data_IF_801259337877
#
_entry.id   IF_801259337877
#
_cell.length_a   1.000
_cell.length_b   1.000
_cell.length_c   1.000
_cell.angle_alpha   90.00
_cell.angle_beta   90.00
_cell.angle_gamma   90.00
#
_symmetry.space_group_name_H-M   'P 1'
#
loop_
_entity.id
_entity.type
_entity.pdbx_description
1 polymer ?
#
# COMPACT_ATOMS: atom_id res chain seq x y z
N UNK A 1 11.89 2.40 6.81
CA UNK A 1 11.33 2.79 7.49
C UNK A 1 12.05 3.72 8.37
N UNK A 2 11.51 5.10 8.45
CA UNK A 2 12.37 6.19 9.61
C UNK A 2 11.52 5.64 10.96
N UNK A 3 12.31 4.52 11.30
CA UNK A 3 12.21 3.78 12.78
C UNK A 3 11.61 4.78 14.42
N UNK A 4 11.93 6.19 13.96
CA UNK A 4 11.11 7.53 14.42
C UNK A 4 9.84 7.63 14.67
N UNK A 5 9.40 8.00 13.32
CA UNK A 5 7.82 7.92 12.95
C UNK A 5 7.05 6.60 13.55
N UNK A 6 7.45 5.63 13.12
CA UNK A 6 6.97 4.42 13.59
C UNK A 6 6.41 3.66 15.05
N UNK A 7 7.95 4.54 15.66
CA UNK A 7 7.92 4.82 16.92
C UNK A 7 6.79 6.02 17.49
N UNK A 8 6.85 6.92 17.14
CA UNK A 8 5.44 8.15 17.46
C UNK A 8 4.18 7.26 17.26
N UNK A 9 3.81 6.56 15.92
CA UNK A 9 2.58 6.19 15.66
C UNK A 9 2.52 4.90 16.76
N UNK A 10 2.84 3.71 16.92
CA UNK A 10 3.27 3.28 18.17
C UNK A 10 2.81 3.69 19.42
N UNK A 11 3.52 5.00 19.56
CA UNK A 11 2.97 5.63 20.85
C UNK A 11 1.69 6.09 21.43
N UNK A 12 1.34 6.89 20.14
CA UNK A 12 -0.24 7.62 19.75
C UNK A 12 -1.08 6.51 20.31
N UNK A 13 -1.00 5.14 19.25
CA UNK A 13 -2.01 4.22 19.38
C UNK A 13 -1.73 3.27 20.86
N UNK A 14 -0.69 3.54 21.65
CA UNK A 14 -0.70 2.88 23.34
C UNK A 14 -1.27 4.21 23.86
N UNK A 15 -1.28 5.13 23.90
CA UNK A 15 -1.57 6.14 24.34
C UNK A 15 -2.62 6.53 24.56
N UNK A 16 -3.75 6.41 23.33
CA UNK A 16 -4.98 5.99 23.16
C UNK A 16 -5.68 5.24 23.66
N UNK A 17 -5.01 4.18 24.84
CA UNK A 17 -5.80 2.82 25.03
C UNK A 17 -6.70 1.67 24.62
N UNK A 18 -6.45 1.91 23.46
CA UNK A 18 -7.03 1.31 22.00
C UNK A 18 -7.33 -0.12 22.18
N UNK A 19 -7.88 -0.89 21.42
CA UNK A 19 -7.49 -1.90 20.92
C UNK A 19 -6.63 -2.68 20.33
N UNK A 20 -5.42 -3.69 20.94
CA UNK A 20 -4.47 -4.00 19.76
C UNK A 20 -4.92 -5.73 19.66
N UNK A 21 -5.22 -6.18 18.41
CA UNK A 21 -5.08 -7.73 18.31
C UNK A 21 -4.00 -8.23 17.39
N UNK A 22 -3.47 -9.38 17.46
CA UNK A 22 -2.40 -9.90 16.79
C UNK A 22 -2.92 -9.68 15.62
N UNK A 23 -2.56 -9.09 14.55
CA UNK A 23 -2.42 -9.57 13.08
C UNK A 23 -1.05 -9.85 12.71
N UNK A 24 -0.80 -11.12 12.87
CA UNK A 24 0.58 -11.77 12.25
C UNK A 24 -0.01 -12.72 11.39
N UNK A 25 0.67 -13.38 10.40
CA UNK A 25 0.80 -14.30 9.05
C UNK A 25 0.32 -15.55 9.97
N UNK A 26 0.55 -15.97 11.15
CA UNK A 26 0.60 -17.14 12.13
C UNK A 26 -1.22 -16.89 12.31
N UNK A 27 -1.92 -15.63 13.32
CA UNK A 27 -2.85 -15.43 13.67
C UNK A 27 -3.54 -15.62 12.30
N UNK A 28 -3.86 -14.97 11.35
CA UNK A 28 -4.40 -15.40 9.94
C UNK A 28 -4.58 -16.64 9.53
N UNK A 29 -3.50 -17.10 9.58
CA UNK A 29 -3.38 -19.12 9.01
C UNK A 29 -4.12 -19.78 10.09
N UNK A 30 -4.16 -19.12 11.57
CA UNK A 30 -4.61 -19.99 12.52
C UNK A 30 -6.30 -19.83 12.54
N UNK A 31 -6.63 -19.28 11.36
CA UNK A 31 -8.10 -18.23 12.01
C UNK A 31 -8.33 -18.23 13.45
N UNK A 32 -7.43 -17.91 14.23
CA UNK A 32 -7.60 -16.88 15.42
C UNK A 32 -7.91 -15.38 15.18
N UNK A 33 -7.17 -14.89 14.69
CA UNK A 33 -7.49 -13.51 13.88
C UNK A 33 -9.39 -13.82 13.93
N UNK A 34 -9.93 -14.28 13.16
CA UNK A 34 -11.30 -14.12 13.05
C UNK A 34 -12.08 -14.38 14.27
N UNK A 35 -11.46 -14.94 15.34
CA UNK A 35 -11.91 -15.36 16.34
C UNK A 35 -12.03 -14.51 17.42
N UNK A 36 -10.38 -13.94 17.33
CA UNK A 36 -10.96 -12.60 18.35
C UNK A 36 -11.43 -11.52 17.73
N UNK A 37 -11.38 -11.43 16.57
CA UNK A 37 -12.39 -10.07 16.14
C UNK A 37 -13.99 -10.05 16.22
N UNK A 38 -13.92 -11.84 16.37
CA UNK A 38 -15.60 -12.07 16.75
C UNK A 38 -16.04 -11.55 18.08
N UNK A 39 -14.97 -11.25 19.17
CA UNK A 39 -15.11 -10.99 20.32
C UNK A 39 -15.24 -9.80 20.94
N UNK A 40 -14.86 -8.96 20.22
CA UNK A 40 -15.33 -7.00 20.19
C UNK A 40 -16.20 -7.01 19.68
N UNK A 41 -17.03 -5.66 20.23
CA UNK A 41 -18.23 -5.05 19.62
C UNK A 41 -18.06 -3.39 20.01
N UNK A 42 -18.45 -2.36 19.51
CA UNK A 42 -18.56 -1.19 19.45
C UNK A 42 -16.78 -0.23 19.88
N UNK A 43 -16.21 -0.92 18.79
CA UNK A 43 -14.65 -0.81 19.52
C UNK A 43 -13.92 -0.49 18.19
N UNK A 44 -12.99 0.28 18.39
CA UNK A 44 -11.48 0.48 17.19
C UNK A 44 -10.13 -0.05 17.68
N UNK A 45 -10.29 -1.03 16.86
CA UNK A 45 -8.95 -2.17 16.68
C UNK A 45 -7.93 -1.47 15.22
N UNK A 46 -6.64 -1.70 16.29
CA UNK A 46 -5.48 -1.35 15.47
C UNK A 46 -4.72 -2.59 14.95
N UNK A 47 -4.92 -2.79 13.56
CA UNK A 47 -3.52 -3.41 13.17
C UNK A 47 -2.26 -3.40 12.82
N UNK A 48 -1.41 -3.30 13.25
CA UNK A 48 -0.09 -3.03 13.18
C UNK A 48 0.96 -3.32 12.57
N UNK A 49 0.17 -4.66 11.81
CA UNK A 49 1.26 -5.55 10.33
C UNK A 49 0.57 -4.72 9.27
N UNK A 50 2.34 -4.55 8.66
CA UNK A 50 1.91 -3.98 7.39
C UNK A 50 2.32 -4.77 6.21
N UNK A 51 3.26 -5.92 6.76
CA UNK A 51 2.78 -6.66 5.61
C UNK A 51 1.44 -7.78 5.10
N UNK A 52 0.54 -7.27 5.77
CA UNK A 52 -0.20 -7.88 5.66
C UNK A 52 -1.74 -6.63 5.46
N UNK A 53 -2.80 -7.28 4.17
CA UNK A 53 -3.41 -6.48 4.00
C UNK A 53 -4.47 -7.13 4.57
N UNK A 54 -5.92 -6.14 5.25
CA UNK A 54 -6.90 -6.61 5.68
C UNK A 54 -8.02 -5.87 4.46
N UNK A 55 -8.92 -7.10 4.41
CA UNK A 55 -9.25 -8.37 4.89
C UNK A 55 -7.93 -9.13 4.68
N UNK A 56 -7.12 -10.45 5.00
CA UNK A 56 -6.69 -10.98 5.18
C UNK A 56 -6.80 -12.26 3.91
N UNK A 57 -6.20 -12.95 2.78
CA UNK A 57 -6.39 -14.35 2.23
C UNK A 57 -7.22 -14.83 2.73
N UNK A 58 -8.44 -15.86 2.15
CA UNK A 58 -9.04 -16.72 2.98
C UNK A 58 -8.38 -18.32 2.16
N UNK A 59 -8.26 -19.56 2.68
CA UNK A 59 -7.79 -20.63 1.99
C UNK A 59 -8.21 -21.03 0.73
N UNK A 60 -7.27 -21.48 -0.31
CA UNK A 60 -6.30 -22.21 0.41
C UNK A 60 -5.09 -20.75 0.02
N UNK A 61 -5.32 -19.47 -0.14
CA UNK A 61 -4.60 -18.04 -0.39
C UNK A 61 -4.32 -18.06 1.18
N UNK A 62 -2.29 -17.52 0.78
CA UNK A 62 -1.42 -17.54 2.63
C UNK A 62 -0.75 -17.06 2.34
N UNK A 63 -0.30 -16.18 3.35
CA UNK A 63 0.94 -15.26 3.16
C UNK A 63 1.92 -15.61 3.35
N UNK A 64 3.11 -15.51 3.16
CA UNK A 64 4.54 -15.94 2.57
C UNK A 64 5.30 -17.09 3.30
N UNK A 65 5.24 -17.01 4.49
CA UNK A 65 4.96 -17.84 5.68
C UNK A 65 4.50 -19.41 5.32
N UNK A 66 3.60 -19.16 5.01
CA UNK A 66 2.90 -20.53 4.54
C UNK A 66 2.17 -20.93 3.22
N UNK A 67 2.69 -19.79 2.13
CA UNK A 67 2.97 -19.87 0.74
C UNK A 67 3.39 -20.97 0.14
N UNK A 68 2.28 -21.84 -0.34
CA UNK A 68 2.55 -23.03 -1.02
C UNK A 68 1.75 -23.00 -2.78
N UNK A 69 2.48 -22.78 -3.77
CA UNK A 69 2.04 -22.46 -5.32
C UNK A 69 1.02 -23.56 -5.28
N UNK A 70 1.54 -25.11 -4.93
CA UNK A 70 1.22 -25.90 -5.63
C UNK A 70 -0.75 -26.54 -4.85
N UNK A 71 -0.72 -26.06 -3.52
CA UNK A 71 -1.87 -26.07 -3.34
C UNK A 71 -3.02 -24.61 -3.90
N UNK A 72 -2.37 -23.55 -5.14
CA UNK A 72 -3.61 -22.80 -5.57
C UNK A 72 -4.04 -23.30 -6.70
N UNK A 73 -5.01 -23.05 -7.03
CA UNK A 73 -6.18 -23.41 -8.61
C UNK A 73 -4.76 -23.04 -9.37
N UNK A 74 -4.64 -24.21 -10.89
CA UNK A 74 -3.71 -23.90 -11.82
C UNK A 74 -3.80 -22.60 -12.38
N UNK A 75 -5.12 -21.87 -12.35
CA UNK A 75 -5.28 -20.43 -12.72
C UNK A 75 -5.33 -19.28 -12.00
N UNK A 76 -4.92 -19.69 -10.65
CA UNK A 76 -5.44 -18.57 -9.55
C UNK A 76 -4.61 -17.14 -9.93
N UNK A 77 -3.58 -17.06 -10.87
CA UNK A 77 -3.23 -15.20 -11.01
C UNK A 77 -4.58 -14.99 -11.65
N UNK A 78 -5.39 -15.50 -12.73
CA UNK A 78 -6.44 -14.75 -13.07
C UNK A 78 -7.61 -14.79 -12.18
N UNK A 79 -8.07 -15.61 -11.44
CA UNK A 79 -9.10 -15.23 -10.52
C UNK A 79 -8.74 -13.70 -9.58
N UNK A 80 -9.91 -13.29 -9.60
CA UNK A 80 -10.17 -12.16 -9.35
C UNK A 80 -9.69 -11.52 -7.79
N UNK A 81 -9.07 -10.43 -7.49
CA UNK A 81 -8.62 -10.56 -6.06
C UNK A 81 -9.11 -10.24 -5.03
N UNK A 82 -10.57 -10.08 -5.32
CA UNK A 82 -11.81 -10.26 -4.20
C UNK A 82 -12.40 -11.15 -3.86
N UNK A 83 -12.14 -12.15 -4.79
CA UNK A 83 -12.52 -13.43 -4.62
C UNK A 83 -11.04 -14.85 -3.66
N UNK A 84 -10.43 -13.88 -3.61
CA UNK A 84 -9.17 -14.46 -2.77
C UNK A 84 -9.12 -14.28 -1.64
N UNK A 85 -9.98 -12.88 -0.92
CA UNK A 85 -9.42 -12.71 0.48
C UNK A 85 -11.19 -12.85 1.17
N UNK A 86 -10.55 -12.92 2.45
CA UNK A 86 -12.02 -13.06 3.74
C UNK A 86 -12.73 -11.93 3.80
N UNK A 87 -13.76 -12.24 3.03
CA UNK A 87 -14.95 -11.42 3.31
C UNK A 87 -15.38 -11.65 4.25
N UNK A 88 -15.39 -12.54 5.37
CA UNK A 88 -16.40 -12.66 6.60
C UNK A 88 -15.73 -11.97 7.78
N UNK A 89 -14.68 -11.45 7.50
CA UNK A 89 -14.08 -10.10 8.32
C UNK A 89 -14.83 -8.79 8.39
N UNK A 90 -15.29 -8.62 7.05
CA UNK A 90 -16.24 -7.52 6.86
C UNK A 90 -17.59 -7.46 7.38
N UNK A 91 -18.13 -8.96 7.37
CA UNK A 91 -19.48 -9.21 8.16
C UNK A 91 -19.42 -9.11 9.82
N UNK A 92 -18.23 -9.40 9.96
CA UNK A 92 -17.68 -9.62 11.48
C UNK A 92 -17.77 -7.85 12.18
N UNK A 93 -16.96 -6.90 11.27
CA UNK A 93 -16.63 -5.73 11.18
C UNK A 93 -18.28 -4.83 11.38
N UNK A 94 -18.90 -5.25 10.81
CA UNK A 94 -20.06 -4.00 10.26
C UNK A 94 -21.45 -4.76 11.56
N UNK A 95 -21.48 -6.21 11.92
CA UNK A 95 -22.29 -6.51 12.62
C UNK A 95 -21.83 -6.04 13.99
N UNK A 96 -20.82 -6.40 14.52
CA UNK A 96 -20.12 -5.89 15.55
C UNK A 96 -19.80 -4.73 15.58
N UNK A 97 -19.85 -3.72 15.15
CA UNK A 97 -19.72 -2.38 14.79
C UNK A 97 -18.38 -2.04 14.87
N UNK A 98 -17.47 -2.40 14.35
CA UNK A 98 -16.01 -2.48 14.81
C UNK A 98 -15.56 -1.35 13.78
N UNK A 99 -14.40 -0.19 13.87
CA UNK A 99 -13.85 -0.26 13.47
C UNK A 99 -12.31 -0.25 13.03
N UNK A 100 -11.94 -0.48 11.81
CA UNK A 100 -10.58 -1.19 11.95
C UNK A 100 -9.54 0.03 11.54
N UNK A 101 -8.47 0.03 11.68
CA UNK A 101 -7.59 1.10 11.65
C UNK A 101 -5.90 0.15 11.26
N UNK A 102 -5.88 0.19 10.14
CA UNK A 102 -4.98 -0.83 9.21
C UNK A 102 -3.73 -0.11 8.55
N UNK A 103 -2.36 -0.85 7.97
CA UNK A 103 -1.52 -0.10 7.74
C UNK A 103 -2.01 -0.58 6.07
N UNK A 104 -2.49 -2.07 5.54
CA UNK A 104 -2.68 -2.28 4.22
C UNK A 104 -4.12 -2.25 4.41
N UNK A 105 -4.64 -2.22 3.34
CA UNK A 105 -6.22 -2.81 3.36
C UNK A 105 -6.54 -2.48 1.57
N UNK A 106 -6.99 -3.34 1.28
CA UNK A 106 -7.19 -3.80 0.39
C UNK A 106 -8.77 -3.27 -0.33
N UNK A 107 -9.56 -2.87 0.12
CA UNK A 107 -11.03 -2.58 0.45
C UNK A 107 -11.14 -0.75 0.69
N UNK A 108 -12.26 -0.44 0.10
CA UNK A 108 -12.73 0.39 0.64
C UNK A 108 -14.02 1.02 1.30
N UNK A 109 -13.95 1.15 3.04
CA UNK A 109 -14.75 0.56 3.70
C UNK A 109 -14.95 1.47 4.52
N UNK A 110 -16.30 2.13 5.41
CA UNK A 110 -16.86 2.78 6.21
C UNK A 110 -15.90 2.73 7.57
N UNK A 111 -15.86 1.49 7.62
CA UNK A 111 -15.42 0.86 8.94
C UNK A 111 -13.97 0.56 8.92
N UNK A 112 -13.38 1.02 7.92
CA UNK A 112 -11.77 0.81 7.68
C UNK A 112 -10.86 1.80 7.40
N UNK A 113 -10.21 2.08 8.12
CA UNK A 113 -9.19 3.43 8.24
C UNK A 113 -7.63 2.82 7.47
N UNK A 114 -7.44 2.82 6.17
CA UNK A 114 -6.01 2.75 6.03
C UNK A 114 -4.77 4.15 6.52
N UNK A 115 -3.70 3.27 7.20
CA UNK A 115 -3.04 4.41 7.16
C UNK A 115 -1.57 3.88 6.38
N UNK A 116 -1.19 5.05 5.77
CA UNK A 116 -0.21 4.90 4.54
C UNK A 116 1.19 4.48 5.19
N UNK A 117 1.29 3.68 4.14
CA UNK A 117 3.29 3.75 4.86
C UNK A 117 4.16 4.71 4.45
N UNK A 118 3.63 4.99 3.63
CA UNK A 118 4.48 6.38 3.56
C UNK A 118 4.73 8.22 4.09
N UNK A 119 3.42 7.95 5.43
CA UNK A 119 4.34 8.96 6.47
C UNK A 119 5.08 8.33 7.22
N UNK A 120 5.86 7.22 7.31
CA UNK A 120 6.79 6.82 7.64
C UNK A 120 8.39 7.25 6.75
N UNK A 121 8.10 7.37 5.48
CA UNK A 121 9.66 7.84 4.77
C UNK A 121 10.46 8.71 5.27
N UNK A 122 11.68 8.34 4.49
CA UNK A 122 12.77 8.67 5.38
C UNK A 122 13.17 10.72 4.97
N UNK A 123 12.22 10.66 3.86
CA UNK A 123 12.99 12.02 3.18
C UNK A 123 12.42 13.00 3.67
N UNK A 124 12.82 14.35 3.86
CA UNK A 124 12.20 15.76 4.81
C UNK A 124 13.06 16.38 3.55
N UNK A 125 13.76 16.49 2.86
CA UNK A 125 14.22 17.35 1.75
C UNK A 125 15.34 16.52 0.65
N UNK A 126 14.82 16.67 -0.64
CA UNK A 126 15.66 16.33 -1.73
C UNK A 126 15.85 17.37 -2.01
N UNK A 127 16.94 17.37 -2.63
CA UNK A 127 17.22 18.78 -4.02
C UNK A 127 16.58 18.33 -5.23
N UNK A 128 15.63 18.98 -5.55
CA UNK A 128 15.16 19.05 -7.14
C UNK A 128 15.78 18.79 -7.84
N UNK A 129 15.95 17.62 -8.80
CA UNK A 129 17.06 17.52 -10.06
C UNK A 129 15.94 17.60 -11.34
N UNK A 130 16.63 17.88 -12.54
CA UNK A 130 16.43 17.78 -13.49
C UNK A 130 16.04 16.41 -14.22
N UNK A 131 14.50 16.17 -14.51
CA UNK A 131 14.29 15.31 -15.28
C UNK A 131 14.67 14.45 -16.45
N UNK A 132 16.08 13.97 -16.60
CA UNK A 132 16.15 13.86 -17.72
C UNK A 132 15.89 12.13 -18.04
N UNK A 133 14.65 11.12 -17.14
CA UNK A 133 14.35 9.67 -17.19
C UNK A 133 12.70 9.92 -17.57
N UNK A 134 12.49 9.73 -18.60
CA UNK A 134 10.77 9.02 -18.85
C UNK A 134 10.12 7.96 -18.04
N UNK A 135 10.49 7.22 -17.68
CA UNK A 135 10.12 6.27 -17.15
C UNK A 135 11.15 5.15 -16.07
N UNK A 136 11.21 5.26 -14.91
CA UNK A 136 12.50 4.26 -14.37
C UNK A 136 11.70 2.83 -14.25
N UNK A 137 12.72 2.13 -13.89
CA UNK A 137 11.89 0.69 -13.56
C UNK A 137 13.03 -0.36 -12.48
N UNK A 138 12.67 -0.55 -11.66
CA UNK A 138 13.38 -1.27 -10.49
C UNK A 138 12.59 -2.39 -10.09
N UNK A 139 13.18 -3.72 -10.53
CA UNK A 139 12.52 -5.29 -10.51
C UNK A 139 13.52 -6.28 -9.70
N UNK A 140 14.35 -5.64 -8.90
CA UNK A 140 15.51 -6.57 -8.22
C UNK A 140 15.25 -7.95 -7.44
N UNK A 141 13.53 -7.70 -6.72
CA UNK A 141 13.33 -8.64 -5.99
C UNK A 141 12.28 -9.75 -6.96
N UNK A 142 12.17 -11.06 -6.54
CA UNK A 142 11.35 -11.95 -6.96
C UNK A 142 10.38 -11.87 -5.87
N UNK A 143 8.82 -11.77 -5.92
CA UNK A 143 8.50 -12.24 -5.44
C UNK A 143 6.83 -12.84 -5.82
N UNK A 144 6.68 -14.19 -5.87
CA UNK A 144 5.91 -15.06 -6.20
C UNK A 144 4.88 -15.13 -4.96
N UNK A 145 3.35 -14.52 -4.69
CA UNK A 145 2.21 -14.26 -3.75
C UNK A 145 1.29 -14.98 -4.48
N UNK A 146 0.35 -15.08 -3.02
CA UNK A 146 -1.07 -15.29 -3.27
C UNK A 146 -1.81 -14.94 -3.99
N UNK A 147 -1.52 -13.82 -4.31
CA UNK A 147 -2.66 -12.68 -5.50
C UNK A 147 -1.32 -13.05 -6.85
N UNK A 148 -0.70 -13.63 -7.08
CA UNK A 148 0.01 -13.49 -8.45
C UNK A 148 1.70 -12.60 -7.98
N UNK A 149 1.74 -12.24 -9.05
CA UNK A 149 3.59 -11.89 -9.10
C UNK A 149 3.47 -10.56 -10.01
N UNK A 150 2.92 -9.51 -9.49
CA UNK A 150 2.60 -7.34 -9.34
C UNK A 150 4.15 -7.37 -10.72
N UNK A 151 5.29 -7.83 -10.39
CA UNK A 151 6.31 -7.47 -10.69
C UNK A 151 6.85 -7.95 -12.62
N UNK A 152 5.79 -8.86 -12.74
CA UNK A 152 6.22 -9.60 -14.10
C UNK A 152 5.24 -8.97 -14.68
N UNK A 153 4.25 -8.00 -14.09
CA UNK A 153 2.81 -7.77 -15.14
C UNK A 153 3.51 -6.38 -16.38
N UNK A 154 4.24 -6.22 -16.22
CA UNK A 154 5.20 -4.90 -16.68
C UNK A 154 5.90 -5.10 -18.54
N UNK A 155 5.61 -4.82 -19.30
CA UNK A 155 5.86 -4.81 -20.55
C UNK A 155 7.50 -3.81 -20.88
N UNK A 156 8.76 -3.75 -20.97
CA UNK A 156 10.00 -2.96 -21.21
C UNK A 156 9.30 -2.22 -22.29
N UNK A 157 9.66 -1.10 -22.70
CA UNK A 157 9.30 -0.06 -23.99
C UNK A 157 10.75 0.68 -23.91
N UNK A 158 10.87 1.37 -25.40
CA UNK A 158 11.72 1.83 -25.59
C UNK A 158 12.51 3.09 -24.70
N UNK A 159 11.36 3.62 -23.89
CA UNK A 159 11.15 4.99 -23.31
C UNK A 159 11.43 4.52 -21.66
N UNK A 160 11.48 2.98 -21.33
CA UNK A 160 12.31 2.83 -20.04
C UNK A 160 13.31 2.47 -19.47
N UNK A 161 13.92 3.07 -18.91
CA UNK A 161 15.10 3.07 -17.97
C UNK A 161 14.95 1.99 -17.00
N UNK A 162 15.91 0.55 -17.51
CA UNK A 162 15.49 -0.66 -16.11
C UNK A 162 16.88 -0.50 -15.73
N UNK A 163 16.94 -0.52 -13.82
CA UNK A 163 18.15 -0.89 -13.52
C UNK A 163 17.63 -1.59 -11.83
N UNK A 164 18.56 -2.77 -11.66
CA UNK A 164 17.91 -3.36 -10.37
C UNK A 164 19.83 -3.37 -9.34
N UNK A 165 19.79 -4.27 -8.71
CA UNK A 165 20.60 -4.47 -7.82
C UNK A 165 21.65 -2.98 -7.51
N UNK A 166 20.99 -2.01 -7.15
CA UNK A 166 21.64 -0.65 -6.67
C UNK A 166 22.10 -0.44 -5.50
N UNK A 167 22.94 0.20 -4.98
CA UNK A 167 22.97 0.86 -3.88
C UNK A 167 21.78 1.73 -3.66
N UNK A 168 21.50 2.21 -2.23
CA UNK A 168 20.61 2.89 -2.29
C UNK A 168 20.66 4.25 -2.48
N UNK A 169 21.72 4.75 -2.65
CA UNK A 169 22.47 6.46 -3.36
C UNK A 169 21.81 6.69 -4.32
N UNK A 170 22.37 5.29 -5.29
CA UNK A 170 22.17 4.95 -6.61
C UNK A 170 20.68 4.65 -7.18
N UNK A 171 19.54 4.10 -6.60
CA UNK A 171 18.52 4.17 -6.55
C UNK A 171 17.79 5.15 -6.69
N UNK A 172 18.40 5.90 -5.55
CA UNK A 172 17.23 7.31 -5.29
C UNK A 172 17.43 8.36 -6.13
N UNK A 173 18.42 8.43 -6.73
CA UNK A 173 19.49 9.16 -7.96
C UNK A 173 18.38 8.70 -9.17
N UNK A 174 18.11 7.60 -9.34
CA UNK A 174 17.43 7.26 -10.67
C UNK A 174 16.64 7.90 -10.62
N UNK A 175 15.73 7.55 -9.34
CA UNK A 175 14.31 7.85 -8.91
C UNK A 175 14.07 9.51 -9.43
N UNK A 176 14.88 10.18 -8.42
CA UNK A 176 15.16 11.59 -8.43
C UNK A 176 15.41 12.39 -10.02
N UNK A 177 15.96 11.88 -10.78
CA UNK A 177 16.12 11.94 -12.56
C UNK A 177 15.23 11.57 -13.06
N UNK A 178 13.75 10.84 -12.56
CA UNK A 178 12.69 10.61 -13.26
C UNK A 178 11.73 11.18 -13.32
N UNK A 179 10.64 11.19 -14.41
CA UNK A 179 9.53 11.97 -14.45
C UNK A 179 8.44 10.86 -13.90
N UNK A 180 8.82 9.41 -14.18
CA UNK A 180 7.45 8.49 -13.89
C UNK A 180 8.54 7.19 -13.23
N UNK A 181 7.53 6.49 -12.42
CA UNK A 181 8.29 4.87 -11.99
C UNK A 181 7.09 4.33 -11.60
N UNK A 182 7.80 2.90 -12.21
CA UNK A 182 6.78 1.75 -12.32
C UNK A 182 6.81 1.23 -11.15
N UNK A 183 5.55 1.35 -9.92
CA UNK A 183 4.90 1.00 -8.60
C UNK A 183 4.58 -0.30 -8.67
N UNK A 184 4.60 -1.34 -8.77
CA UNK A 184 3.72 -2.38 -8.46
C UNK A 184 3.40 -2.67 -6.90
N UNK A 185 2.45 -3.29 -6.61
CA UNK A 185 1.99 -3.25 -5.42
C UNK A 185 3.10 -4.46 -4.51
N UNK A 186 3.38 -4.49 -3.39
CA UNK A 186 3.90 -5.49 -2.60
C UNK A 186 3.18 -6.26 -1.76
N UNK A 187 3.69 -6.14 -0.35
CA UNK A 187 2.49 -6.93 0.76
C UNK A 187 1.12 -6.47 0.86
N UNK A 188 1.14 -4.77 1.08
CA UNK A 188 0.31 -3.86 0.72
C UNK A 188 -0.03 -3.12 -0.87
N UNK A 189 -1.02 -2.72 -0.83
CA UNK A 189 -1.52 -2.13 -2.31
C UNK A 189 -0.70 -0.56 -2.39
N UNK A 190 0.05 -0.17 -1.18
CA UNK A 190 1.26 0.73 -1.30
C UNK A 190 2.16 0.42 -0.98
N UNK A 191 3.75 0.83 -1.40
CA UNK A 191 5.01 0.66 -1.05
C UNK A 191 5.98 1.48 -0.42
N UNK A 192 6.72 1.35 0.03
CA UNK A 192 7.56 2.60 -0.04
C UNK A 192 8.84 2.80 -1.05
N UNK A 193 8.26 2.35 -2.24
CA UNK A 193 8.67 2.93 -3.69
C UNK A 193 7.78 3.99 -3.86
N UNK A 194 6.48 3.77 -4.09
CA UNK A 194 5.73 4.57 -4.20
C UNK A 194 5.63 6.01 -3.72
N UNK A 195 6.54 5.79 -2.83
CA UNK A 195 5.99 6.87 -1.60
C UNK A 195 7.41 7.51 -1.78
N UNK A 196 8.97 7.33 -1.81
CA UNK A 196 9.95 7.73 -2.06
C UNK A 196 9.61 8.27 -3.57
N UNK A 197 9.01 7.86 -4.53
CA UNK A 197 8.81 8.66 -5.38
C UNK A 197 7.81 9.83 -5.17
N UNK A 198 7.12 9.88 -4.90
CA UNK A 198 6.09 11.04 -4.70
C UNK A 198 7.45 12.19 -3.61
N UNK A 199 8.13 11.73 -2.44
CA UNK A 199 9.27 12.79 -1.76
C UNK A 199 10.32 13.17 -3.03
N UNK A 200 10.23 12.53 -3.75
CA UNK A 200 11.34 12.51 -4.99
C UNK A 200 10.89 13.49 -6.27
N UNK A 201 9.61 13.93 -6.28
CA UNK A 201 9.14 14.33 -7.42
C UNK A 201 9.21 13.52 -8.65
N UNK A 202 8.89 12.25 -8.52
CA UNK A 202 8.90 11.11 -9.24
C UNK A 202 6.73 10.92 -9.19
N UNK A 203 6.41 10.56 -10.57
CA UNK A 203 5.47 10.36 -10.11
C UNK A 203 5.32 8.84 -10.35
N UNK A 204 4.61 8.34 -9.36
CA UNK A 204 4.27 6.90 -9.30
C UNK A 204 3.44 5.80 -10.24
N UNK A 205 3.90 4.98 -11.14
CA UNK A 205 2.80 4.43 -12.00
C UNK A 205 2.01 3.32 -10.97
N UNK A 206 0.80 3.19 -10.61
CA UNK A 206 0.26 2.06 -9.88
C UNK A 206 -0.60 1.63 -10.52
N UNK A 207 -0.81 -0.05 -10.63
CA UNK A 207 -2.42 -0.79 -10.45
C UNK A 207 -3.75 0.11 -10.02
N UNK A 208 -4.22 0.17 -10.01
CA UNK A 208 -5.59 0.73 -9.53
C UNK A 208 -6.30 -0.25 -8.80
N UNK A 209 -6.17 0.01 -7.38
CA UNK A 209 -7.08 -1.15 -6.56
C UNK A 209 -8.36 -0.35 -5.78
N UNK A 210 -9.15 -0.49 -4.98
CA UNK A 210 -10.05 -0.23 -4.28
C UNK A 210 -9.42 0.77 -3.04
N UNK A 211 -9.08 0.20 -2.36
CA UNK A 211 -8.38 0.67 -1.59
C UNK A 211 -7.58 1.68 -1.52
N UNK A 212 -7.44 2.17 -2.53
CA UNK A 212 -6.74 3.73 -2.84
C UNK A 212 -7.70 4.87 -3.32
N UNK A 213 -8.23 4.39 -2.91
CA UNK A 213 -9.78 5.76 -2.94
C UNK A 213 -9.06 7.20 -1.90
N UNK A 214 -8.58 7.25 -0.61
CA UNK A 214 -7.73 7.87 -0.33
C UNK A 214 -6.88 8.58 -0.94
N UNK A 215 -6.12 7.98 -1.47
CA UNK A 215 -4.66 8.27 -2.14
C UNK A 215 -4.94 9.33 -4.04
N UNK A 216 -6.16 9.38 -4.46
CA UNK A 216 -6.29 10.40 -5.59
C UNK A 216 -6.10 11.29 -5.32
N UNK A 217 -6.01 12.16 -4.99
CA UNK A 217 -5.88 13.39 -4.59
C UNK A 217 -3.77 13.46 -4.41
N UNK A 218 -3.34 12.42 -4.42
CA UNK A 218 -1.97 12.55 -4.40
C UNK A 218 -1.32 12.55 -6.26
N UNK A 219 0.01 12.59 -6.06
CA UNK A 219 0.40 12.74 -7.73
C UNK A 219 1.25 11.35 -7.92
N UNK A 220 0.22 10.43 -8.19
CA UNK A 220 0.25 8.96 -8.79
C UNK A 220 -0.64 8.90 -10.07
N UNK A 221 -0.03 8.28 -10.56
CA UNK A 221 -0.57 7.48 -11.68
C UNK A 221 -1.41 6.25 -11.66
N UNK A 222 -2.44 6.23 -11.54
CA UNK A 222 -3.45 5.17 -11.31
C UNK A 222 -3.42 4.14 -12.71
N UNK A 223 -3.23 3.34 -13.08
CA UNK A 223 -3.38 2.44 -14.26
C UNK A 223 -4.11 1.02 -14.16
N UNK A 224 -4.85 0.47 -14.92
CA UNK A 224 -5.64 -0.94 -14.96
C UNK A 224 -4.51 -2.11 -15.21
N UNK A 225 -3.70 -1.54 -16.16
CA UNK A 225 -2.34 -2.10 -16.39
C UNK A 225 -1.11 -1.43 -16.65
N UNK A 226 0.02 -2.41 -16.15
CA UNK A 226 1.36 -1.57 -16.57
C UNK A 226 1.61 -1.04 -18.18
N UNK A 227 0.33 -1.43 -19.08
CA UNK A 227 0.95 -1.19 -20.49
C UNK A 227 0.99 0.25 -20.98
N UNK A 228 1.58 0.78 -20.21
CA UNK A 228 1.56 2.27 -20.71
C UNK A 228 2.27 2.94 -21.45
N UNK A 229 2.18 3.93 -22.60
CA UNK A 229 2.46 4.22 -23.47
C UNK A 229 3.53 6.06 -23.46
N UNK A 230 4.56 6.39 -24.04
CA UNK A 230 5.34 7.22 -24.23
C UNK A 230 4.55 8.98 -24.38
N UNK A 231 3.54 8.78 -24.88
CA UNK A 231 2.23 9.74 -25.20
C UNK A 231 1.24 9.79 -23.83
N UNK A 232 0.98 8.86 -23.56
CA UNK A 232 0.34 8.93 -21.95
C UNK A 232 1.02 9.50 -21.03
N UNK A 233 2.73 8.99 -20.77
CA UNK A 233 3.34 9.95 -19.91
C UNK A 233 3.72 10.72 -20.15
N UNK A 234 4.10 11.79 -21.04
CA UNK A 234 4.32 13.20 -21.54
C UNK A 234 2.83 14.10 -21.21
N UNK A 235 2.07 13.59 -21.60
CA UNK A 235 0.21 14.31 -21.87
C UNK A 235 -0.16 14.66 -19.53
N UNK A 236 0.13 13.34 -19.02
CA UNK A 236 -0.15 13.25 -17.65
C UNK A 236 1.00 14.40 -17.02
N UNK A 237 2.41 13.85 -17.57
CA UNK A 237 3.52 14.96 -16.80
C UNK A 237 2.57 16.20 -17.03
N UNK A 238 2.79 17.09 -18.34
CA UNK A 238 1.82 18.16 -18.31
C UNK A 238 0.46 18.53 -17.87
N UNK A 239 -0.14 17.67 -17.89
CA UNK A 239 -1.47 17.69 -16.48
C UNK A 239 -0.72 17.61 -15.16
N UNK A 240 -0.27 16.98 -14.36
CA UNK A 240 0.02 16.88 -13.51
C UNK A 240 1.05 18.30 -12.99
N UNK A 241 1.67 18.79 -13.79
CA UNK A 241 2.83 19.78 -13.39
C UNK A 241 1.62 21.41 -13.13
N UNK A 242 0.86 21.15 -13.53
CA UNK A 242 -0.24 22.27 -13.67
C UNK A 242 -1.32 21.91 -12.46
N UNK A 243 -1.31 20.92 -11.25
CA UNK A 243 -2.22 20.28 -10.87
C UNK A 243 -1.69 20.31 -9.17
N UNK A 244 -2.43 20.92 -8.63
CA UNK A 244 -1.83 20.99 -7.62
C UNK A 244 -2.51 19.52 -6.40
N UNK A 245 -1.90 18.75 -5.50
CA UNK A 245 -2.20 17.80 -4.61
C UNK A 245 -2.04 17.99 -3.09
N UNK A 246 -2.77 17.41 -2.57
CA UNK A 246 -3.01 17.01 -1.10
C UNK A 246 -1.52 16.30 -0.23
N UNK A 247 -0.43 17.04 -0.49
CA UNK A 247 0.78 16.65 -0.01
C UNK A 247 0.68 16.17 1.34
N UNK A 248 -0.22 16.73 1.86
CA UNK A 248 -0.74 16.59 3.60
C UNK A 248 -0.60 15.11 3.84
N UNK A 249 -1.22 14.83 3.35
CA UNK A 249 -1.58 13.08 3.35
C UNK A 249 0.02 12.29 3.25
N UNK A 250 1.01 12.64 3.28
CA UNK A 250 2.10 12.66 3.70
C UNK A 250 2.83 12.23 4.79
N UNK A 251 2.13 12.97 5.67
CA UNK A 251 3.13 13.35 7.26
C UNK A 251 1.66 12.55 7.70
N UNK A 252 2.38 12.34 9.01
CA UNK A 252 1.77 11.60 10.17
C UNK A 252 0.50 11.92 10.65
N UNK A 253 0.62 13.73 10.81
CA UNK A 253 -0.12 14.59 11.70
C UNK A 253 -1.68 14.43 11.24
N UNK A 254 -1.76 14.25 9.56
CA UNK A 254 -2.89 14.17 8.49
C UNK A 254 -3.54 13.07 9.13
N UNK A 255 -2.90 11.87 9.97
CA UNK A 255 -3.40 10.40 9.36
C UNK A 255 -4.01 10.54 11.30
N UNK A 256 -3.50 10.83 12.10
CA UNK A 256 -3.56 11.22 13.39
C UNK A 256 -4.72 11.59 13.57
N UNK A 257 -5.05 12.92 13.11
CA UNK A 257 -6.09 13.53 13.22
C UNK A 257 -7.34 12.78 12.92
N UNK A 258 -7.34 12.07 11.32
CA UNK A 258 -8.11 11.63 10.49
C UNK A 258 -8.36 10.38 11.41
N UNK A 259 -7.73 9.28 12.36
CA UNK A 259 -8.29 8.59 13.02
C UNK A 259 -9.12 9.16 14.36
N UNK A 260 -8.40 10.40 14.70
CA UNK A 260 -9.06 11.01 15.96
C UNK A 260 -10.55 11.83 15.66
N UNK A 261 -10.68 12.21 14.21
CA UNK A 261 -12.13 12.68 14.31
C UNK A 261 -13.20 11.24 13.97
N UNK A 262 -12.21 10.21 13.46
CA UNK A 262 -13.52 8.92 13.06
C UNK A 262 -13.62 8.65 14.34
N UNK A 263 -12.49 8.63 16.08
CA UNK A 263 -12.97 8.08 16.84
C UNK A 263 -14.13 8.49 17.55
N UNK A 264 -14.31 10.31 17.01
CA UNK A 264 -15.25 11.02 17.71
C UNK A 264 -16.20 11.15 16.83
N UNK A 265 -16.87 10.70 16.07
CA UNK A 265 -18.06 9.64 15.22
C UNK A 265 -18.53 8.43 15.60
N UNK A 266 -17.50 7.73 15.96
CA UNK A 266 -17.97 6.04 16.16
C UNK A 266 -18.27 5.84 17.47
N UNK A 267 -17.44 6.55 18.58
CA UNK A 267 -17.94 6.65 20.14
C UNK A 267 -19.07 7.74 20.58
#
# INVERSE_FOLDING_TARGET
>A
MSVMELQKWIHFVKSTHQTIIPFTEDSVDSEQFVKDLSGYHNTMIFLLNPDIDFPPPKKPYRYDKYFRKEELPEHYETINYYEKINTEVIDIIEKNNIHIVTYASSIEHPNVTCIPLGVYSQFRQVPVKEKTTLCYVNMGMHCDRWYGNPRKEYKAAPFMIQRSNLSMDAFYEDIAKSKFMICPRGCGIDTYRMWDCIQLGCIPIVKKYHGHACFEDLPILFVDSYDVTEELLNQTYEAYSKRTFCYEKCTMEYWIDTVLRRKASFL
#
